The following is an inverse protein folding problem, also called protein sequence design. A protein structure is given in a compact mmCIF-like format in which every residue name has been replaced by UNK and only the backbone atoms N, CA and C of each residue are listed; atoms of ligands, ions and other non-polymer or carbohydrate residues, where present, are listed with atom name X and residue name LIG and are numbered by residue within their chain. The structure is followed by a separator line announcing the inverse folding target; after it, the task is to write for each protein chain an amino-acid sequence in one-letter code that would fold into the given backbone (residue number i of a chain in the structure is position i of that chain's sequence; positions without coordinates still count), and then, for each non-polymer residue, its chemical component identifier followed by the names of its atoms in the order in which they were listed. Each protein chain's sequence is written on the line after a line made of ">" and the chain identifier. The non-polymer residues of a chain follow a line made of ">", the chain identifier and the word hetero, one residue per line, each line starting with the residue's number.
data_IF_414954199545
#
_entry.id   IF_414954199545
#
_cell.length_a   1.000
_cell.length_b   1.000
_cell.length_c   1.000
_cell.angle_alpha   90.00
_cell.angle_beta   90.00
_cell.angle_gamma   90.00
#
_symmetry.space_group_name_H-M   'P 1'
#
loop_
_entity.id
_entity.type
_entity.pdbx_description
1 polymer ?
#
# COMPACT_ATOMS: atom_id res chain seq x y z
N UNK A 1 22.57 -41.20 -4.57
CA UNK A 1 23.55 -39.96 -4.87
C UNK A 1 24.69 -40.55 -6.25
N UNK A 2 23.98 -40.56 -7.48
CA UNK A 2 24.33 -40.58 -9.15
C UNK A 2 23.81 -39.60 -9.91
N UNK A 3 23.54 -39.07 -9.65
CA UNK A 3 22.97 -37.91 -10.24
C UNK A 3 23.55 -36.52 -11.04
N UNK A 4 24.43 -36.43 -10.26
CA UNK A 4 25.93 -35.42 -10.76
C UNK A 4 26.48 -35.42 -12.07
N UNK A 5 26.66 -36.59 -12.61
CA UNK A 5 27.29 -36.95 -14.41
C UNK A 5 26.40 -36.65 -14.87
N UNK A 6 25.42 -37.21 -15.30
CA UNK A 6 23.49 -37.48 -16.06
C UNK A 6 22.20 -36.97 -15.79
N UNK A 7 21.78 -36.40 -16.64
CA UNK A 7 20.19 -36.02 -16.31
C UNK A 7 19.51 -37.40 -16.00
N UNK A 8 18.70 -36.86 -14.88
CA UNK A 8 17.55 -37.69 -14.19
C UNK A 8 17.34 -38.19 -15.43
N UNK A 9 16.56 -39.38 -15.56
CA UNK A 9 15.29 -40.10 -16.12
C UNK A 9 14.15 -39.22 -15.98
N UNK A 10 13.44 -39.15 -17.02
CA UNK A 10 12.29 -38.51 -16.95
C UNK A 10 11.06 -39.02 -17.89
N UNK A 11 9.89 -39.35 -17.87
CA UNK A 11 8.57 -39.66 -18.05
C UNK A 11 7.87 -39.05 -18.37
N UNK A 12 7.13 -39.03 -19.56
CA UNK A 12 5.91 -38.40 -20.16
C UNK A 12 4.53 -38.69 -19.22
N UNK A 13 3.94 -38.66 -18.97
CA UNK A 13 2.48 -39.56 -18.22
C UNK A 13 1.06 -38.30 -18.69
N UNK A 14 0.37 -38.81 -18.93
CA UNK A 14 -1.23 -38.27 -19.32
C UNK A 14 -1.84 -38.30 -17.75
N UNK A 15 -2.27 -37.42 -18.09
CA UNK A 15 -3.61 -37.01 -16.39
C UNK A 15 -4.62 -37.23 -16.89
N UNK A 16 -5.62 -38.04 -16.13
CA UNK A 16 -6.96 -37.49 -16.44
C UNK A 16 -7.67 -37.37 -15.29
N UNK A 17 -8.30 -36.00 -15.26
CA UNK A 17 -8.86 -35.68 -14.10
C UNK A 17 -9.87 -34.98 -14.07
N UNK A 18 -11.34 -35.75 -13.26
CA UNK A 18 -12.26 -35.05 -13.30
C UNK A 18 -12.13 -33.46 -12.86
N UNK A 19 -13.20 -32.69 -12.64
CA UNK A 19 -12.66 -31.26 -12.88
C UNK A 19 -13.13 -31.11 -10.97
N UNK A 20 -13.57 -31.91 -10.20
CA UNK A 20 -13.93 -31.40 -8.92
C UNK A 20 -12.77 -31.91 -8.21
N UNK A 21 -11.73 -32.89 -8.81
CA UNK A 21 -10.76 -32.94 -7.72
C UNK A 21 -9.38 -32.51 -8.04
N UNK A 22 -9.77 -31.40 -9.47
CA UNK A 22 -7.94 -31.42 -10.40
C UNK A 22 -7.58 -30.18 -9.87
N UNK A 23 -8.25 -28.74 -8.92
CA UNK A 23 -7.98 -28.25 -7.63
C UNK A 23 -6.90 -29.16 -6.95
N UNK A 24 -7.56 -29.88 -6.38
CA UNK A 24 -6.65 -30.29 -5.02
C UNK A 24 -5.50 -31.60 -5.69
N UNK A 25 -5.70 -32.29 -7.02
CA UNK A 25 -4.58 -32.97 -7.22
C UNK A 25 -3.75 -31.93 -8.11
N UNK A 26 -3.44 -30.91 -8.69
CA UNK A 26 -2.92 -29.93 -9.01
C UNK A 26 -2.18 -29.17 -7.94
N UNK A 27 -2.94 -28.68 -6.79
CA UNK A 27 -2.04 -28.12 -5.69
C UNK A 27 -1.08 -29.08 -4.81
N UNK A 28 -1.40 -30.65 -4.63
CA UNK A 28 -0.39 -31.63 -4.13
C UNK A 28 0.38 -32.04 -5.45
N UNK A 29 0.23 -31.93 -6.97
CA UNK A 29 1.68 -32.00 -7.27
C UNK A 29 2.22 -30.77 -7.26
N UNK A 30 1.72 -29.50 -7.47
CA UNK A 30 2.58 -27.70 -7.03
C UNK A 30 3.72 -28.27 -5.82
N UNK A 31 3.16 -28.90 -4.55
CA UNK A 31 3.66 -29.10 -3.59
C UNK A 31 4.95 -30.25 -3.50
N UNK A 32 4.56 -31.08 -4.44
CA UNK A 32 5.70 -32.17 -4.46
C UNK A 32 6.72 -31.46 -5.23
N UNK A 33 6.25 -30.78 -6.48
CA UNK A 33 7.67 -30.12 -7.17
C UNK A 33 8.51 -30.76 -8.33
N UNK A 34 7.90 -32.20 -8.65
CA UNK A 34 8.40 -32.95 -9.62
C UNK A 34 7.61 -33.07 -11.08
N UNK A 35 6.62 -32.13 -11.35
CA UNK A 35 6.22 -32.16 -12.68
C UNK A 35 6.49 -31.25 -13.30
N UNK A 36 6.81 -31.62 -14.25
CA UNK A 36 6.83 -29.83 -15.40
C UNK A 36 5.26 -30.15 -16.21
N UNK A 37 4.75 -29.43 -16.26
CA UNK A 37 3.18 -29.30 -17.61
C UNK A 37 3.65 -28.92 -18.77
N UNK A 38 3.11 -29.59 -19.88
CA UNK A 38 3.23 -29.09 -21.15
C UNK A 38 2.11 -28.91 -21.74
N UNK A 39 1.54 -27.27 -22.01
CA UNK A 39 0.70 -26.42 -22.95
C UNK A 39 0.52 -27.27 -24.20
N UNK A 40 -0.88 -27.83 -23.87
CA UNK A 40 -1.62 -28.38 -24.65
C UNK A 40 -2.46 -27.78 -25.70
N UNK A 41 -2.82 -26.36 -25.05
CA UNK A 41 -3.76 -25.39 -25.72
C UNK A 41 -2.47 -24.12 -25.83
N UNK A 42 -1.80 -24.47 -27.11
CA UNK A 42 -0.70 -23.27 -27.29
C UNK A 42 -1.46 -22.63 -28.69
N UNK A 43 -2.24 -23.32 -29.39
CA UNK A 43 -3.49 -22.40 -30.48
C UNK A 43 -4.48 -21.65 -29.66
N UNK A 44 -4.83 -21.85 -28.37
CA UNK A 44 -5.63 -20.47 -27.34
C UNK A 44 -5.01 -19.61 -27.42
N UNK A 45 -5.97 -18.61 -27.18
CA UNK A 45 -5.26 -16.96 -26.36
C UNK A 45 -5.57 -17.48 -24.92
N UNK A 46 -4.82 -16.76 -24.50
CA UNK A 46 -4.62 -16.85 -22.96
C UNK A 46 -6.32 -16.01 -22.37
N UNK A 47 -6.67 -15.26 -22.88
CA UNK A 47 -8.25 -15.00 -22.91
C UNK A 47 -9.21 -15.64 -22.85
N UNK A 48 -9.33 -16.58 -23.41
CA UNK A 48 -10.35 -17.60 -23.89
C UNK A 48 -9.89 -18.79 -23.13
N UNK A 49 -8.96 -19.15 -22.08
CA UNK A 49 -8.62 -20.15 -21.72
C UNK A 49 -9.59 -20.52 -20.22
N UNK A 50 -10.05 -21.48 -19.99
CA UNK A 50 -11.38 -21.69 -19.08
C UNK A 50 -11.22 -21.31 -17.65
N UNK A 51 -10.12 -20.96 -16.83
CA UNK A 51 -9.64 -20.65 -15.71
C UNK A 51 -9.01 -19.00 -15.73
N UNK A 52 -9.68 -18.12 -16.59
CA UNK A 52 -9.13 -17.00 -16.96
C UNK A 52 -9.86 -15.88 -15.41
N UNK A 53 -10.85 -16.49 -15.48
CA UNK A 53 -12.05 -15.68 -14.47
C UNK A 53 -11.09 -15.59 -12.73
N UNK A 54 -10.99 -16.75 -12.27
CA UNK A 54 -10.67 -17.21 -11.96
C UNK A 54 -8.83 -16.45 -11.22
N UNK A 55 -8.17 -16.47 -12.69
CA UNK A 55 -6.51 -16.25 -12.72
C UNK A 55 -6.92 -14.64 -12.27
N UNK A 56 -8.08 -13.72 -12.75
CA UNK A 56 -8.07 -12.33 -12.82
C UNK A 56 -8.33 -11.92 -10.93
N UNK A 57 -9.49 -13.25 -10.60
CA UNK A 57 -9.60 -12.86 -9.03
C UNK A 57 -8.29 -12.68 -8.28
N UNK A 58 -7.73 -13.69 -8.25
CA UNK A 58 -6.22 -14.06 -7.31
C UNK A 58 -5.49 -12.35 -7.52
N UNK A 59 -5.47 -12.12 -9.35
CA UNK A 59 -4.38 -10.84 -9.42
C UNK A 59 -5.19 -9.51 -8.23
N UNK A 60 -6.64 -9.66 -8.53
CA UNK A 60 -7.21 -8.80 -7.68
C UNK A 60 -6.88 -8.45 -6.24
N UNK A 61 -6.76 -9.82 -5.51
CA UNK A 61 -6.64 -10.21 -4.61
C UNK A 61 -5.08 -9.90 -4.22
N UNK A 62 -4.20 -9.87 -4.63
CA UNK A 62 -2.68 -9.86 -5.22
C UNK A 62 -2.71 -8.59 -4.79
N UNK A 63 -3.20 -7.54 -5.57
CA UNK A 63 -3.27 -6.20 -5.38
C UNK A 63 -3.54 -5.42 -4.43
N UNK A 64 -4.40 -5.90 -3.72
CA UNK A 64 -5.26 -5.93 -2.14
C UNK A 64 -4.37 -6.29 -1.09
N UNK A 65 -3.85 -7.05 -1.12
CA UNK A 65 -2.80 -7.99 -0.47
C UNK A 65 -0.97 -7.01 -0.06
N UNK A 66 -1.10 -6.60 -1.31
CA UNK A 66 0.18 -5.18 -1.65
C UNK A 66 -0.40 -4.22 -1.18
N UNK A 67 -1.63 -3.57 -1.29
CA UNK A 67 -1.82 -2.65 -0.40
C UNK A 67 -1.77 -2.44 0.90
N UNK A 68 -2.40 -3.40 1.91
CA UNK A 68 -2.44 -3.80 2.63
C UNK A 68 -1.19 -4.00 3.84
N UNK A 69 -0.24 -4.78 2.78
CA UNK A 69 0.91 -4.51 3.16
C UNK A 69 1.45 -3.06 3.35
N UNK A 70 1.59 -2.41 1.86
CA UNK A 70 2.10 -1.17 2.48
C UNK A 70 1.80 -0.11 3.56
N UNK A 71 -0.25 0.03 3.54
CA UNK A 71 -0.51 0.38 5.09
C UNK A 71 0.30 -0.18 6.25
N UNK A 72 0.66 -1.27 6.35
CA UNK A 72 1.18 -1.82 7.75
C UNK A 72 2.72 -1.39 7.62
N UNK A 73 3.48 -1.21 6.38
CA UNK A 73 5.04 -0.50 6.28
C UNK A 73 4.71 0.56 7.32
N UNK A 74 3.36 1.81 6.35
CA UNK A 74 3.36 3.09 7.07
C UNK A 74 3.00 2.90 7.89
N UNK A 75 2.22 2.22 9.21
CA UNK A 75 2.13 2.19 10.34
C UNK A 75 3.53 1.60 11.28
N UNK A 76 4.91 1.83 10.81
CA UNK A 76 6.21 1.03 11.39
C UNK A 76 6.27 -0.54 11.92
N UNK A 77 4.59 -0.84 11.00
CA UNK A 77 5.35 -2.57 11.66
C UNK A 77 5.57 -3.09 10.52
N UNK A 78 6.61 -3.98 10.63
CA UNK A 78 7.19 -5.01 10.27
C UNK A 78 6.49 -6.34 9.70
N UNK A 79 5.85 -7.33 8.76
CA UNK A 79 5.42 -8.42 8.71
C UNK A 79 6.32 -9.30 8.82
N UNK A 80 6.62 -10.45 9.82
CA UNK A 80 7.52 -11.38 9.62
C UNK A 80 7.33 -12.27 8.13
N UNK A 81 8.45 -12.92 7.70
CA UNK A 81 8.01 -13.57 6.27
C UNK A 81 7.69 -14.90 7.18
N UNK A 82 6.99 -15.72 5.92
CA UNK A 82 6.09 -16.39 6.39
C UNK A 82 7.05 -17.98 6.97
N UNK A 83 6.66 -18.45 8.00
CA UNK A 83 7.60 -19.74 8.44
C UNK A 83 7.18 -20.64 7.75
N UNK A 84 8.02 -21.21 6.63
CA UNK A 84 7.91 -22.29 5.95
C UNK A 84 7.59 -22.38 4.70
N UNK A 85 6.95 -23.63 4.24
CA UNK A 85 6.16 -23.97 3.33
C UNK A 85 4.76 -24.23 3.11
N UNK A 86 3.54 -23.16 2.97
CA UNK A 86 2.09 -22.78 2.94
C UNK A 86 1.61 -23.64 2.30
N UNK A 87 1.08 -25.09 2.64
CA UNK A 87 -0.05 -25.64 2.02
C UNK A 87 -0.45 -24.60 0.84
N UNK A 88 -1.02 -25.15 -0.45
CA UNK A 88 -2.20 -24.90 -0.89
C UNK A 88 -3.57 -24.50 -0.75
N UNK A 89 -4.62 -23.37 -0.04
CA UNK A 89 -5.45 -23.13 0.20
C UNK A 89 -6.68 -24.20 -0.27
N UNK A 90 -7.79 -24.23 0.14
CA UNK A 90 -8.80 -24.62 -0.73
C UNK A 90 -10.01 -23.43 -1.20
N UNK A 91 -10.16 -24.09 -2.32
CA UNK A 91 -10.99 -23.11 -2.66
C UNK A 91 -11.89 -22.23 -2.42
N UNK A 92 -12.99 -23.09 -1.32
CA UNK A 92 -13.79 -22.25 0.01
C UNK A 92 -13.00 -21.52 0.90
N UNK A 93 -11.90 -21.66 1.14
CA UNK A 93 -10.87 -20.65 2.25
C UNK A 93 -10.24 -19.57 1.58
N UNK A 94 -10.46 -19.80 -0.08
CA UNK A 94 -9.66 -18.92 -1.17
C UNK A 94 -11.15 -17.70 -0.95
N UNK A 95 -12.21 -18.13 -0.71
CA UNK A 95 -13.39 -16.73 -1.33
C UNK A 95 -13.46 -16.66 0.07
N UNK A 96 -13.34 -16.82 1.35
CA UNK A 96 -13.52 -16.44 2.84
C UNK A 96 -11.96 -15.27 2.66
N UNK A 97 -11.30 -15.91 2.36
CA UNK A 97 -9.61 -15.04 2.35
C UNK A 97 -9.69 -13.55 1.32
N UNK A 98 -10.95 -13.54 0.40
CA UNK A 98 -10.71 -12.63 -0.38
C UNK A 98 -11.87 -11.91 0.02
N UNK A 99 -13.00 -12.27 0.80
CA UNK A 99 -14.01 -11.38 1.39
C UNK A 99 -13.61 -10.63 2.32
N UNK A 100 -12.69 -11.34 3.58
CA UNK A 100 -11.91 -10.56 4.45
C UNK A 100 -11.00 -9.57 4.25
N UNK A 101 -10.58 -10.11 3.36
CA UNK A 101 -8.84 -8.75 2.70
C UNK A 101 -9.46 -8.00 2.02
N UNK A 102 -10.96 -8.23 0.92
CA UNK A 102 -11.16 -6.52 0.84
C UNK A 102 -12.19 -6.14 2.08
N UNK A 103 -12.68 -6.71 2.82
CA UNK A 103 -13.32 -5.49 3.89
C UNK A 103 -12.30 -5.05 4.58
N UNK A 104 -11.21 -5.43 5.29
CA UNK A 104 -10.09 -5.32 5.94
C UNK A 104 -9.57 -3.82 5.10
N UNK A 105 -9.46 -3.94 3.26
CA UNK A 105 -9.06 -2.56 2.69
C UNK A 105 -9.29 -1.79 2.98
N UNK A 106 -11.00 -2.08 2.84
CA UNK A 106 -11.70 -1.18 2.47
C UNK A 106 -12.13 -0.23 4.20
N UNK A 107 -12.45 -1.23 5.10
CA UNK A 107 -11.75 -0.46 6.68
C UNK A 107 -10.81 0.37 7.26
N UNK A 108 -9.95 -0.40 6.41
CA UNK A 108 -8.32 1.11 6.30
C UNK A 108 -9.00 1.76 5.72
N UNK A 109 -9.28 2.06 4.79
CA UNK A 109 -9.54 3.05 3.66
C UNK A 109 -10.64 4.51 4.38
N UNK A 110 -11.79 3.73 4.90
CA UNK A 110 -12.44 4.84 5.55
C UNK A 110 -12.06 5.28 6.83
N UNK A 111 -11.30 4.91 7.55
CA UNK A 111 -10.04 4.98 9.00
C UNK A 111 -9.10 6.49 7.58
N UNK A 112 -8.66 5.96 7.25
CA UNK A 112 -7.53 7.20 6.52
C UNK A 112 -8.59 8.18 6.01
N UNK A 113 -9.12 7.93 5.46
CA UNK A 113 -10.30 9.39 4.40
C UNK A 113 -10.71 9.95 6.28
N UNK A 114 -11.13 9.28 6.93
CA UNK A 114 -11.57 9.71 8.63
C UNK A 114 -11.05 10.54 9.25
N UNK A 115 -9.52 9.83 9.24
CA UNK A 115 -8.43 10.32 10.03
C UNK A 115 -7.89 11.83 9.55
N UNK A 116 -8.34 12.02 7.68
CA UNK A 116 -7.56 13.13 7.35
C UNK A 116 -8.58 14.34 7.84
N UNK A 117 -9.83 13.74 7.20
CA UNK A 117 -10.74 14.87 7.23
C UNK A 117 -10.86 15.58 8.81
N UNK A 118 -10.54 14.89 9.85
CA UNK A 118 -10.50 15.17 11.17
C UNK A 118 -9.31 16.00 11.13
N UNK A 119 -8.43 16.06 10.62
CA UNK A 119 -7.33 16.39 10.59
C UNK A 119 -7.42 18.27 10.27
N UNK A 120 -8.01 18.13 8.83
CA UNK A 120 -8.24 19.31 8.51
C UNK A 120 -9.03 20.03 9.00
N UNK A 121 -10.36 19.80 9.43
CA UNK A 121 -10.96 20.19 10.74
C UNK A 121 -10.02 20.81 11.81
N UNK A 122 -9.54 20.02 12.18
CA UNK A 122 -8.93 20.40 13.62
C UNK A 122 -7.86 21.52 13.23
N UNK A 123 -7.01 21.34 11.64
CA UNK A 123 -6.93 22.61 11.53
C UNK A 123 -6.91 24.06 11.11
N UNK A 124 -8.21 24.14 10.77
CA UNK A 124 -9.22 24.97 10.57
C UNK A 124 -9.51 26.05 11.72
N UNK A 125 -9.97 24.95 12.84
CA UNK A 125 -10.25 25.20 13.97
C UNK A 125 -9.00 25.92 14.74
N UNK A 126 -7.92 25.57 14.70
CA UNK A 126 -6.28 26.19 14.95
C UNK A 126 -6.38 27.87 14.78
N UNK A 127 -6.84 27.64 13.24
CA UNK A 127 -6.19 28.78 12.30
C UNK A 127 -7.54 29.78 13.13
N UNK A 128 -8.86 29.44 12.98
CA UNK A 128 -9.64 30.26 13.44
C UNK A 128 -9.65 30.98 14.92
N UNK A 129 -9.11 29.82 15.78
CA UNK A 129 -9.10 30.01 17.42
C UNK A 129 -8.02 31.37 17.41
N UNK A 130 -6.94 31.20 16.40
CA UNK A 130 -5.48 32.14 16.48
C UNK A 130 -6.07 33.50 16.07
N UNK A 131 -7.25 33.43 15.11
CA UNK A 131 -7.57 35.20 14.81
C UNK A 131 -8.59 35.70 16.17
N UNK A 132 -9.24 34.82 16.31
CA UNK A 132 -9.99 35.30 17.65
C UNK A 132 -9.19 35.49 18.74
N UNK A 133 -7.79 35.01 19.10
CA UNK A 133 -7.06 35.36 20.36
C UNK A 133 -6.21 36.59 19.99
N UNK A 134 -5.85 37.10 18.44
CA UNK A 134 -5.30 38.22 17.97
C UNK A 134 -5.93 39.78 17.60
N UNK A 135 -7.00 39.23 17.92
CA UNK A 135 -8.45 40.80 17.82
C UNK A 135 -8.45 41.05 19.72
N UNK A 136 -8.15 39.98 20.56
CA UNK A 136 -8.28 40.32 21.64
C UNK A 136 -7.31 40.78 22.31
N UNK A 137 -5.76 41.68 21.92
CA UNK A 137 -5.22 42.34 22.16
C UNK A 137 -5.45 43.93 22.64
N UNK A 138 -4.59 44.22 23.66
CA UNK A 138 -5.41 45.55 24.11
C UNK A 138 -5.33 46.80 23.13
N UNK A 139 -6.10 47.92 22.98
CA UNK A 139 -6.04 48.17 21.60
C UNK A 139 -4.92 49.53 21.97
N UNK A 140 -4.05 49.11 21.00
CA UNK A 140 -3.09 50.38 21.10
C UNK A 140 -3.57 52.04 20.70
N UNK A 141 -3.26 52.21 21.78
CA UNK A 141 -3.56 53.44 21.88
C UNK A 141 -2.61 54.33 21.04
N UNK A 142 -3.00 54.41 19.72
CA UNK A 142 -2.15 55.46 19.18
C UNK A 142 -2.22 56.85 19.40
N UNK A 143 -1.43 57.12 20.46
CA UNK A 143 -1.16 58.26 21.08
C UNK A 143 -0.79 59.67 19.92
N UNK A 144 -1.78 59.92 19.51
CA UNK A 144 -1.54 61.77 19.01
C UNK A 144 -0.35 62.40 19.80
N UNK A 145 0.11 62.14 19.30
CA UNK A 145 1.37 63.48 19.81
C UNK A 145 2.32 64.25 18.85
N UNK A 146 1.63 65.28 18.60
CA UNK A 146 2.64 66.30 17.83
C UNK A 146 3.14 66.66 19.18
N UNK A 147 4.61 67.60 19.10
CA UNK A 147 4.29 69.12 18.05
C UNK A 147 5.64 68.31 17.79
N UNK A 148 6.44 69.68 16.44
CA UNK A 148 6.92 70.74 16.14
C UNK A 148 8.38 70.22 16.13
N UNK A 149 8.77 70.56 14.53
CA UNK A 149 9.99 71.47 14.33
C UNK A 149 11.29 71.19 14.35
N UNK A 150 11.22 70.70 13.24
CA UNK A 150 13.60 71.35 12.61
C UNK A 150 14.34 70.89 13.49
N UNK A 151 15.61 70.24 12.22
CA UNK A 151 16.80 69.86 12.06
C UNK A 151 17.07 69.46 11.05
N UNK A 152 18.09 69.83 10.63
CA UNK A 152 18.98 69.52 9.21
C UNK A 152 20.62 68.71 9.59
N UNK A 153 20.77 67.64 8.81
CA UNK A 153 22.17 67.07 8.91
C UNK A 153 22.13 65.48 8.04
N UNK A 154 21.98 64.93 7.54
CA UNK A 154 23.74 64.77 6.90
C UNK A 154 24.42 63.75 7.58
N UNK A 155 24.77 62.84 6.28
CA UNK A 155 25.58 61.75 6.39
C UNK A 155 24.98 60.39 6.22
N UNK A 156 25.01 59.57 4.63
CA UNK A 156 25.75 58.07 4.41
C UNK A 156 26.75 58.27 4.20
N UNK A 157 27.76 57.11 4.64
CA UNK A 157 27.50 55.62 3.90
C UNK A 157 27.75 54.56 5.20
N UNK A 158 27.08 53.36 4.43
CA UNK A 158 27.82 52.13 4.02
C UNK A 158 27.89 51.17 4.67
N UNK A 159 27.71 49.95 4.30
CA UNK A 159 27.47 48.39 5.01
C UNK A 159 28.37 47.88 5.31
N UNK A 160 28.59 46.98 6.62
CA UNK A 160 29.71 46.13 7.11
C UNK A 160 29.31 44.74 7.16
N UNK A 161 29.24 43.77 6.55
CA UNK A 161 29.04 42.26 6.37
C UNK A 161 30.64 41.96 7.77
N UNK A 162 30.05 40.68 8.46
CA UNK A 162 30.90 40.27 9.08
C UNK A 162 29.96 39.23 10.09
N UNK A 163 29.90 38.16 10.14
CA UNK A 163 31.02 37.04 9.86
C UNK A 163 31.08 36.17 11.31
N UNK A 164 30.44 34.94 11.72
CA UNK A 164 30.79 33.77 12.11
C UNK A 164 29.88 32.82 12.12
#
# INVERSE_FOLDING_TARGET
>A
MGSMFRSEEVALVQLFLPTAAAYTCVGQLGELGLVEFRDLNASVSAFQRRFTVDIRRCEELEKTFTFLQEQVQRAGLALPPPEGRLPAPPPRDLLRIQEETERLAQELRDVQGNRQALRTQLHQLQLHSAVLHQDQGPPVSCSLGGPGRAGSGEGRPGPTWAGS
#
